data_IF_857719935240
#
_entry.id   IF_857719935240
#
_cell.length_a   1.000
_cell.length_b   1.000
_cell.length_c   1.000
_cell.angle_alpha   90.00
_cell.angle_beta   90.00
_cell.angle_gamma   90.00
#
_symmetry.space_group_name_H-M   'P 1'
#
loop_
_entity.id
_entity.type
_entity.pdbx_description
1 polymer ?
#
# COMPACT_ATOMS: atom_id res chain seq x y z
N UNK A 1 -2.93 37.38 3.53
CA UNK A 1 -1.63 35.75 2.83
C UNK A 1 -2.72 36.11 1.10
N UNK A 2 -2.08 36.25 0.04
CA UNK A 2 -2.54 35.87 -0.91
C UNK A 2 -1.96 34.31 -1.70
N UNK A 3 -3.07 34.12 -1.77
CA UNK A 3 -2.62 32.08 -2.05
C UNK A 3 -2.15 32.56 -3.69
N UNK A 4 -0.98 32.05 -3.88
CA UNK A 4 -0.73 31.59 -5.09
C UNK A 4 -1.71 30.93 -5.76
N UNK A 5 -1.73 31.09 -7.28
CA UNK A 5 -2.97 30.94 -8.30
C UNK A 5 -2.14 29.55 -8.21
N UNK A 6 -3.67 28.38 -8.01
CA UNK A 6 -3.40 27.10 -7.82
C UNK A 6 -2.98 26.51 -9.42
N UNK A 7 -3.59 27.54 -10.13
CA UNK A 7 -2.73 27.10 -11.65
C UNK A 7 -1.35 26.84 -11.83
N UNK A 8 -0.67 27.54 -11.17
CA UNK A 8 0.94 27.47 -11.20
C UNK A 8 1.79 26.69 -10.55
N UNK A 9 0.86 25.79 -9.30
CA UNK A 9 1.39 24.51 -8.79
C UNK A 9 1.17 23.21 -9.58
N UNK A 10 2.83 23.29 -10.35
CA UNK A 10 2.85 22.19 -11.54
C UNK A 10 2.86 20.66 -10.21
N UNK A 11 1.68 20.09 -10.22
CA UNK A 11 2.17 18.67 -9.82
C UNK A 11 3.40 17.92 -10.16
N UNK A 12 4.29 17.45 -9.31
CA UNK A 12 5.38 16.57 -9.71
C UNK A 12 4.61 15.52 -10.53
N UNK A 13 5.64 15.50 -11.85
CA UNK A 13 5.27 13.98 -12.15
C UNK A 13 5.34 12.81 -12.10
N UNK A 14 4.21 12.16 -11.93
CA UNK A 14 4.48 10.74 -11.50
C UNK A 14 5.99 10.22 -12.00
N UNK A 15 6.61 9.39 -11.11
CA UNK A 15 7.79 8.13 -11.64
C UNK A 15 6.86 6.75 -12.20
N UNK A 16 7.04 6.96 -13.69
CA UNK A 16 6.48 6.04 -14.47
C UNK A 16 7.57 4.79 -14.74
N UNK A 17 7.67 3.71 -14.23
CA UNK A 17 9.01 2.76 -14.71
C UNK A 17 8.25 2.21 -15.46
N UNK A 18 8.58 1.60 -16.86
CA UNK A 18 8.06 0.39 -17.57
C UNK A 18 8.43 -0.87 -17.72
N UNK A 19 7.85 -1.31 -16.86
CA UNK A 19 8.40 -2.68 -16.91
C UNK A 19 7.66 -3.45 -18.40
N UNK A 20 9.49 -3.84 -19.32
CA UNK A 20 9.36 -4.80 -20.69
C UNK A 20 8.66 -6.20 -20.44
N UNK A 21 8.21 -6.39 -19.34
CA UNK A 21 7.68 -7.87 -18.82
C UNK A 21 7.59 -7.81 -17.08
N UNK A 22 6.56 -8.62 -16.62
CA UNK A 22 6.48 -8.84 -15.39
C UNK A 22 7.21 -9.75 -14.39
N UNK A 23 7.42 -9.03 -13.29
CA UNK A 23 8.97 -9.74 -12.76
C UNK A 23 8.78 -11.25 -12.00
N UNK A 24 9.15 -11.91 -12.16
CA UNK A 24 9.17 -13.45 -11.61
C UNK A 24 9.52 -13.45 -10.37
N UNK A 25 10.53 -12.88 -9.04
CA UNK A 25 10.70 -12.51 -8.62
C UNK A 25 10.50 -10.82 -7.69
N UNK A 26 10.14 -10.95 -6.45
CA UNK A 26 10.01 -9.66 -5.92
C UNK A 26 10.35 -9.82 -5.00
N UNK A 27 11.50 -8.46 -4.32
CA UNK A 27 12.66 -8.38 -3.41
C UNK A 27 11.47 -7.30 -2.13
N UNK A 28 11.68 -8.57 -1.31
CA UNK A 28 10.99 -7.67 0.01
C UNK A 28 11.96 -7.63 1.56
N UNK A 29 12.29 -6.41 1.90
CA UNK A 29 12.77 -6.52 3.00
C UNK A 29 12.68 -7.02 4.32
N UNK A 30 13.63 -7.70 5.50
CA UNK A 30 12.69 -9.01 6.21
C UNK A 30 11.68 -8.25 6.87
N UNK A 31 12.09 -6.54 7.41
CA UNK A 31 11.66 -6.18 8.02
C UNK A 31 10.03 -5.74 7.64
N UNK A 32 9.86 -5.56 6.30
CA UNK A 32 8.47 -5.31 5.91
C UNK A 32 7.95 -6.69 5.64
N UNK A 33 8.74 -7.73 5.16
CA UNK A 33 7.69 -9.13 5.14
C UNK A 33 6.93 -9.46 6.86
N UNK A 34 8.24 -9.03 7.59
CA UNK A 34 7.80 -9.49 9.02
C UNK A 34 6.31 -8.52 9.60
N UNK A 35 6.60 -6.90 8.95
CA UNK A 35 5.40 -6.09 9.53
C UNK A 35 4.36 -6.95 9.02
N UNK A 36 4.37 -7.30 7.86
CA UNK A 36 2.65 -7.84 7.10
C UNK A 36 2.18 -8.67 8.11
N UNK A 37 2.77 -9.68 8.33
CA UNK A 37 2.76 -10.93 9.26
C UNK A 37 2.36 -10.52 10.51
N UNK A 38 3.02 -9.35 11.17
CA UNK A 38 2.36 -8.67 12.58
C UNK A 38 0.99 -7.94 12.38
N UNK A 39 0.68 -7.18 11.06
CA UNK A 39 -0.11 -6.53 10.99
C UNK A 39 -1.75 -7.56 10.84
N UNK A 40 -1.71 -8.96 10.01
CA UNK A 40 -2.22 -9.56 10.47
C UNK A 40 -2.80 -10.29 11.81
N UNK A 41 -1.65 -10.57 12.68
CA UNK A 41 -1.62 -10.72 13.75
C UNK A 41 -2.28 -9.79 14.66
N UNK A 42 -2.12 -8.39 14.57
CA UNK A 42 -2.76 -7.09 15.13
C UNK A 42 -4.26 -7.10 14.70
N UNK A 43 -4.61 -7.43 13.80
CA UNK A 43 -6.08 -7.36 12.98
C UNK A 43 -7.06 -8.32 13.75
N UNK A 44 -6.41 -9.59 14.17
CA UNK A 44 -6.81 -10.71 14.53
C UNK A 44 -6.88 -10.66 16.56
N UNK A 45 -5.87 -10.16 16.89
CA UNK A 45 -6.31 -9.14 18.05
C UNK A 45 -7.44 -8.12 18.37
N UNK A 46 -7.03 -7.18 17.65
CA UNK A 46 -8.59 -6.19 17.61
C UNK A 46 -9.84 -6.80 17.68
N UNK A 47 -9.85 -7.13 16.29
CA UNK A 47 -11.00 -7.81 16.17
C UNK A 47 -11.88 -9.23 16.62
N UNK A 48 -10.91 -9.84 17.17
CA UNK A 48 -11.04 -11.34 17.29
C UNK A 48 -11.75 -12.12 16.46
N UNK A 49 -11.19 -11.78 14.72
CA UNK A 49 -11.41 -11.88 13.75
C UNK A 49 -10.46 -11.78 12.74
N UNK A 50 -10.35 -12.58 11.85
CA UNK A 50 -9.39 -12.54 10.77
C UNK A 50 -9.84 -11.52 9.58
N UNK A 51 -9.89 -10.75 9.74
CA UNK A 51 -10.83 -9.64 8.50
C UNK A 51 -9.55 -9.44 7.79
N UNK A 52 -9.91 -9.26 6.27
CA UNK A 52 -8.78 -8.87 5.30
C UNK A 52 -8.46 -7.31 5.81
N UNK A 53 -7.35 -7.13 5.59
CA UNK A 53 -6.72 -5.82 5.32
C UNK A 53 -5.94 -5.30 4.05
N UNK A 54 -5.85 -4.18 3.74
CA UNK A 54 -5.05 -3.78 2.60
C UNK A 54 -4.07 -2.89 2.55
N UNK A 55 -3.31 -2.14 2.49
CA UNK A 55 -1.87 -1.50 2.66
C UNK A 55 -1.05 -1.41 0.94
N UNK A 56 -0.35 -0.62 1.36
CA UNK A 56 0.60 -0.03 0.31
C UNK A 56 2.36 -0.65 0.39
N UNK A 57 2.75 -1.17 -0.68
CA UNK A 57 4.21 -1.57 -0.63
C UNK A 57 4.60 -0.47 -0.57
N UNK A 58 6.11 -0.02 0.12
CA UNK A 58 6.66 0.80 -0.12
C UNK A 58 8.07 0.70 -0.14
N UNK A 59 8.77 1.38 -1.50
CA UNK A 59 9.75 1.33 -1.90
C UNK A 59 10.93 2.72 -1.71
N UNK A 60 12.49 2.65 -1.52
CA UNK A 60 13.40 3.84 -1.78
C UNK A 60 13.02 3.95 -3.27
N UNK A 61 13.27 5.53 -3.43
CA UNK A 61 13.38 6.14 -4.97
C UNK A 61 14.63 5.83 -5.31
N UNK A 62 15.63 5.16 -5.55
CA UNK A 62 16.82 5.42 -5.99
C UNK A 62 16.48 3.03 -6.12
N UNK A 63 15.80 2.60 -5.10
CA UNK A 63 15.56 1.14 -5.29
C UNK A 63 13.95 0.74 -5.39
N UNK A 64 13.57 1.12 -6.68
CA UNK A 64 12.26 0.84 -6.45
C UNK A 64 11.74 -0.67 -6.56
N UNK A 65 12.62 -1.58 -7.09
CA UNK A 65 12.21 -2.59 -7.05
C UNK A 65 12.20 -3.84 -6.06
N UNK A 66 12.67 -3.09 -4.66
CA UNK A 66 12.94 -3.73 -3.44
C UNK A 66 11.73 -2.76 -2.82
N UNK A 67 10.89 -3.62 -1.90
CA UNK A 67 9.52 -3.66 -1.04
C UNK A 67 10.62 -3.40 0.57
N UNK A 68 10.75 -2.36 1.13
CA UNK A 68 11.55 -1.88 2.03
C UNK A 68 10.69 -1.78 3.36
N UNK A 69 9.55 -1.35 3.08
CA UNK A 69 8.00 -1.08 4.43
C UNK A 69 6.89 -1.64 3.49
N UNK A 70 5.92 -1.41 4.31
CA UNK A 70 4.55 -1.76 4.64
C UNK A 70 3.70 -0.49 4.84
N UNK A 71 3.19 0.32 4.01
CA UNK A 71 1.82 1.64 4.58
C UNK A 71 0.70 1.02 4.52
N UNK A 72 -0.13 1.60 5.86
CA UNK A 72 -1.34 1.35 6.20
C UNK A 72 -2.09 2.56 5.89
N UNK A 73 -2.74 3.12 4.80
CA UNK A 73 -3.86 3.89 4.54
C UNK A 73 -4.99 3.93 5.68
N UNK A 74 -5.52 4.90 6.04
CA UNK A 74 -6.91 5.05 6.37
C UNK A 74 -7.80 4.17 5.31
N UNK A 75 -8.69 3.12 5.56
CA UNK A 75 -9.26 2.31 4.31
C UNK A 75 -10.77 3.26 5.00
N UNK A 76 -11.51 3.07 4.04
CA UNK A 76 -12.67 4.00 3.67
C UNK A 76 -13.63 3.01 4.25
N UNK A 77 -13.85 1.80 4.03
CA UNK A 77 -14.65 0.11 4.41
C UNK A 77 -13.50 -0.62 4.79
N UNK A 78 -13.82 -1.21 5.60
CA UNK A 78 -13.13 -2.75 6.41
C UNK A 78 -14.17 -3.80 6.37
N UNK A 79 -14.26 -4.77 5.68
CA UNK A 79 -15.25 -5.40 5.71
C UNK A 79 -14.82 -6.88 6.19
N UNK A 80 -15.05 -8.53 6.39
CA UNK A 80 -14.31 -9.35 6.73
C UNK A 80 -13.85 -9.78 5.37
N UNK A 81 -14.67 -9.80 4.26
CA UNK A 81 -14.00 -10.21 2.89
C UNK A 81 -13.91 -9.25 2.33
N UNK A 82 -13.66 -8.05 2.50
CA UNK A 82 -13.58 -6.51 1.31
C UNK A 82 -13.12 -5.43 2.24
N UNK A 83 -12.15 -4.77 1.34
CA UNK A 83 -11.37 -3.67 1.99
C UNK A 83 -11.59 -2.57 0.90
N UNK A 84 -12.15 -1.60 0.93
CA UNK A 84 -11.98 -0.33 -0.19
C UNK A 84 -11.23 1.10 0.05
N UNK A 85 -10.79 1.64 -0.71
CA UNK A 85 -9.77 2.74 -0.59
C UNK A 85 -9.94 3.69 -1.64
N UNK A 86 -10.50 4.60 -1.31
CA UNK A 86 -11.11 5.90 -2.34
C UNK A 86 -9.54 6.90 -2.88
N UNK A 87 -9.79 7.54 -3.33
CA UNK A 87 -8.34 8.44 -4.25
C UNK A 87 -7.74 9.36 -2.87
N UNK A 88 -9.24 9.93 -2.31
CA UNK A 88 -8.93 11.19 -0.64
C UNK A 88 -8.02 10.10 -0.10
N UNK A 89 -7.86 9.13 0.46
CA UNK A 89 -6.97 8.23 1.36
C UNK A 89 -5.97 8.38 0.70
N UNK A 90 -5.66 7.37 -0.63
CA UNK A 90 -4.79 7.58 -1.34
C UNK A 90 -3.86 9.14 -0.82
N UNK A 91 -3.92 9.82 -1.71
CA UNK A 91 -3.50 11.09 -1.73
C UNK A 91 -2.86 11.84 -0.29
N UNK A 92 -4.18 11.46 0.77
CA UNK A 92 -3.76 11.55 1.90
C UNK A 92 -2.65 10.84 2.60
N UNK A 93 -2.03 9.81 2.50
CA UNK A 93 -1.67 8.45 2.60
C UNK A 93 -0.14 8.78 2.32
N UNK A 94 0.06 9.42 0.97
CA UNK A 94 0.63 9.85 0.09
C UNK A 94 1.55 11.32 0.87
N UNK A 95 0.85 12.30 0.99
CA UNK A 95 0.99 13.55 1.93
C UNK A 95 2.29 13.34 3.39
N UNK A 96 1.76 12.26 4.09
CA UNK A 96 2.27 11.73 5.09
C UNK A 96 3.97 10.94 4.81
N UNK A 97 3.81 10.22 3.36
CA UNK A 97 5.09 9.95 3.16
C UNK A 97 6.39 10.30 3.59
N UNK A 98 7.57 10.10 3.71
CA UNK A 98 8.58 11.17 3.40
C UNK A 98 9.23 10.78 2.13
N UNK A 99 9.63 11.96 1.49
CA UNK A 99 9.62 12.26 0.49
C UNK A 99 10.65 11.47 -0.81
N UNK A 100 11.55 10.60 -0.20
CA UNK A 100 12.19 9.78 -0.60
C UNK A 100 11.81 8.08 -1.01
N UNK A 101 10.74 8.32 -0.34
CA UNK A 101 9.87 7.15 -0.51
C UNK A 101 9.06 7.10 -1.49
N UNK A 102 8.22 6.23 -2.18
CA UNK A 102 7.36 5.47 -3.40
C UNK A 102 6.04 4.68 -2.99
N UNK A 103 5.16 4.22 -3.61
CA UNK A 103 4.42 3.31 -3.29
C UNK A 103 4.51 2.71 -4.70
N UNK A 104 5.11 1.32 -4.18
CA UNK A 104 5.64 0.30 -5.79
C UNK A 104 4.40 -0.36 -6.18
N UNK A 105 3.37 -0.70 -5.12
CA UNK A 105 2.57 -1.98 -5.07
C UNK A 105 2.24 -1.43 -3.84
N UNK A 106 0.89 -2.92 -3.40
CA UNK A 106 -0.40 -2.79 -2.69
C UNK A 106 -0.23 -4.05 -2.53
N UNK A 107 -0.58 -4.48 -1.05
CA UNK A 107 -0.74 -5.72 -0.41
C UNK A 107 -2.36 -5.65 0.50
N UNK A 108 -2.58 -7.08 0.40
CA UNK A 108 -3.90 -7.49 1.21
C UNK A 108 -3.55 -9.02 1.96
N UNK A 109 -4.43 -9.17 2.75
CA UNK A 109 -4.56 -10.34 3.66
C UNK A 109 -5.66 -10.95 3.25
N UNK A 110 -5.89 -12.07 3.07
CA UNK A 110 -6.79 -12.83 2.91
C UNK A 110 -7.59 -13.78 4.07
N UNK A 111 -7.45 -13.06 5.43
CA UNK A 111 -7.63 -13.30 6.77
C UNK A 111 -7.58 -15.01 6.57
N UNK A 112 -8.35 -15.72 7.48
CA UNK A 112 -8.94 -17.60 7.57
C UNK A 112 -9.11 -17.90 6.49
N UNK A 113 -9.11 -17.48 5.06
CA UNK A 113 -9.23 -18.01 4.20
C UNK A 113 -7.55 -18.61 3.60
N UNK A 114 -7.89 -19.79 3.62
CA UNK A 114 -6.71 -20.93 3.11
C UNK A 114 -6.46 -20.45 1.51
N UNK A 115 -6.98 -19.50 1.01
CA UNK A 115 -7.04 -19.20 -0.30
C UNK A 115 -5.39 -18.31 -0.82
N UNK A 116 -5.05 -19.06 -2.30
CA UNK A 116 -3.52 -18.51 -2.09
C UNK A 116 -3.52 -18.16 -3.77
N UNK A 117 -4.80 -17.32 -4.27
CA UNK A 117 -5.19 -17.36 -5.73
C UNK A 117 -5.67 -15.49 -5.59
N UNK A 118 -5.73 -14.50 -6.59
CA UNK A 118 -6.74 -13.78 -7.08
C UNK A 118 -8.26 -14.08 -6.57
N UNK A 119 -8.83 -13.33 -6.03
CA UNK A 119 -10.45 -13.22 -6.20
C UNK A 119 -10.81 -12.54 -7.53
N UNK A 120 -12.13 -12.50 -7.94
CA UNK A 120 -12.53 -11.15 -8.63
C UNK A 120 -12.38 -9.83 -8.77
N UNK A 121 -12.17 -9.72 -7.17
CA UNK A 121 -12.24 -8.53 -6.71
C UNK A 121 -11.18 -7.95 -6.47
N UNK A 122 -9.85 -8.69 -6.43
CA UNK A 122 -8.32 -8.20 -6.08
C UNK A 122 -8.08 -7.79 -7.31
#
# INVERSE_FOLDING_TARGET
MRFKNLSQLKRPKPLEITLKSLPQHILMAEYAKEKAFKISELVNMTFEESFEWYGFTLADQDHPELIIDIGLPQNDLNLQDYTALGSERIAQFQELMQKEMLINGWIHSHGALNYKHFSHTD
#
